data_IF_068247102899
#
_entry.id   IF_068247102899
#
_cell.length_a   1.000
_cell.length_b   1.000
_cell.length_c   1.000
_cell.angle_alpha   90.00
_cell.angle_beta   90.00
_cell.angle_gamma   90.00
#
_symmetry.space_group_name_H-M   'P 1'
#
loop_
_entity.id
_entity.type
_entity.pdbx_description
1 polymer ?
#
# COMPACT_ATOMS: atom_id res chain seq x y z
N UNK A 1 18.26 33.93 12.12
CA UNK A 1 16.97 33.76 11.42
C UNK A 1 16.13 32.46 11.07
N UNK A 2 15.29 31.96 11.14
CA UNK A 2 14.66 31.60 10.71
C UNK A 2 14.08 31.78 9.10
N UNK A 3 14.50 31.54 8.44
CA UNK A 3 13.92 31.89 6.89
C UNK A 3 12.41 30.79 6.82
N UNK A 4 11.23 31.80 6.55
CA UNK A 4 9.80 31.36 6.15
C UNK A 4 10.26 30.61 5.22
N UNK A 5 9.14 29.74 5.35
CA UNK A 5 8.49 29.03 4.16
C UNK A 5 8.25 29.55 3.10
N UNK A 6 9.22 29.13 1.82
CA UNK A 6 8.91 29.78 0.26
C UNK A 6 7.17 29.30 0.21
N UNK A 7 6.32 30.46 -0.30
CA UNK A 7 5.36 30.06 -0.91
C UNK A 7 5.36 29.43 -2.46
N UNK A 8 4.49 28.08 -2.54
CA UNK A 8 4.38 27.40 -3.42
C UNK A 8 4.42 28.28 -5.06
N UNK A 9 4.98 27.85 -6.15
CA UNK A 9 5.09 28.97 -7.49
C UNK A 9 3.86 28.15 -8.12
N UNK A 10 3.03 29.13 -8.91
CA UNK A 10 2.01 28.47 -9.28
C UNK A 10 2.22 27.96 -10.88
N UNK A 11 2.00 26.65 -11.12
CA UNK A 11 1.82 26.00 -12.50
C UNK A 11 2.32 26.88 -13.50
N UNK A 12 2.34 26.67 -14.65
CA UNK A 12 1.83 26.88 -15.81
C UNK A 12 1.54 25.80 -16.97
N UNK A 13 0.83 26.06 -18.26
CA UNK A 13 -0.13 25.18 -18.72
C UNK A 13 -0.18 25.86 -20.41
N UNK A 14 0.97 25.05 -21.26
CA UNK A 14 1.16 25.63 -22.90
C UNK A 14 0.86 24.02 -23.66
N UNK A 15 0.29 22.92 -22.96
CA UNK A 15 0.54 22.09 -23.47
C UNK A 15 -0.79 21.96 -24.24
N UNK A 16 -1.00 20.76 -25.40
CA UNK A 16 -2.09 20.46 -26.49
C UNK A 16 -2.53 19.03 -26.50
N UNK A 17 -2.06 18.14 -25.67
CA UNK A 17 -2.56 16.82 -25.86
C UNK A 17 -3.65 16.84 -24.43
N UNK A 18 -4.43 15.95 -24.15
CA UNK A 18 -5.17 15.07 -22.85
C UNK A 18 -4.02 14.56 -21.85
N UNK A 19 -2.79 14.16 -22.41
CA UNK A 19 -2.13 14.07 -20.95
C UNK A 19 -1.72 15.34 -20.37
N UNK A 20 -1.36 16.12 -20.52
CA UNK A 20 -0.57 17.80 -20.53
C UNK A 20 -1.85 18.12 -19.46
N UNK A 21 -2.78 18.15 -20.15
CA UNK A 21 -4.18 18.57 -19.54
C UNK A 21 -4.46 18.08 -18.05
N UNK A 22 -4.35 16.36 -18.17
CA UNK A 22 -4.09 16.28 -16.83
C UNK A 22 -3.26 16.33 -15.66
N UNK A 23 -1.92 16.33 -16.60
CA UNK A 23 -1.04 16.48 -15.73
C UNK A 23 -0.83 17.69 -15.25
N UNK A 24 -0.78 18.84 -15.92
CA UNK A 24 -1.31 20.53 -15.48
C UNK A 24 -2.34 20.60 -13.82
N UNK A 25 -3.69 20.08 -13.95
CA UNK A 25 -4.55 19.56 -13.16
C UNK A 25 -4.22 19.06 -11.97
N UNK A 26 -2.85 18.15 -12.02
CA UNK A 26 -2.64 16.90 -10.76
C UNK A 26 -1.46 18.21 -9.58
N UNK A 27 -0.71 18.61 -10.55
CA UNK A 27 0.18 19.57 -10.41
C UNK A 27 -0.58 21.42 -9.40
N UNK A 28 -1.78 21.62 -10.26
CA UNK A 28 -2.63 22.92 -10.05
C UNK A 28 -3.08 22.49 -8.88
N UNK A 29 -4.14 21.08 -8.64
CA UNK A 29 -4.02 20.70 -7.27
C UNK A 29 -3.38 20.74 -6.24
N UNK A 30 -2.22 20.10 -6.41
CA UNK A 30 -0.69 20.52 -5.71
C UNK A 30 -0.64 21.69 -5.29
N UNK A 31 -0.59 22.42 -6.10
CA UNK A 31 -0.43 23.92 -5.42
C UNK A 31 -1.55 24.54 -4.65
N UNK A 32 -2.73 24.18 -4.94
CA UNK A 32 -3.76 24.77 -4.38
C UNK A 32 -3.67 24.18 -3.00
N UNK A 33 -3.57 22.51 -2.83
CA UNK A 33 -3.36 22.35 -1.41
C UNK A 33 -2.32 22.85 -0.87
N UNK A 34 -0.91 22.80 -0.91
CA UNK A 34 0.65 23.62 -0.73
C UNK A 34 0.10 24.93 -0.30
N UNK A 35 -0.76 25.43 -1.11
CA UNK A 35 -1.26 26.84 -0.40
C UNK A 35 -2.20 26.98 0.55
N UNK A 36 -3.12 26.01 0.68
CA UNK A 36 -4.56 25.53 1.99
C UNK A 36 -3.20 25.84 3.16
N UNK A 37 -2.24 25.44 3.53
CA UNK A 37 -1.35 24.95 5.05
C UNK A 37 -1.13 25.91 5.29
N UNK A 38 -1.28 27.74 4.41
CA UNK A 38 -0.71 29.09 4.83
C UNK A 38 -1.85 29.55 5.10
N UNK A 39 -3.33 28.93 5.49
CA UNK A 39 -4.64 29.71 5.73
C UNK A 39 -4.74 29.34 7.05
N UNK A 40 -5.00 30.57 7.49
CA UNK A 40 -5.16 30.93 9.00
C UNK A 40 -6.38 31.68 9.06
N UNK A 41 -6.45 31.94 10.53
CA UNK A 41 -8.16 32.92 10.81
C UNK A 41 -8.03 34.18 10.49
N UNK A 42 -7.19 34.87 10.09
CA UNK A 42 -6.35 36.32 9.75
C UNK A 42 -5.71 36.43 8.51
N UNK A 43 -5.52 35.67 7.64
CA UNK A 43 -4.60 35.55 6.23
C UNK A 43 -5.01 34.02 5.71
N UNK A 44 -5.87 34.73 4.32
CA UNK A 44 -5.68 33.43 3.36
C UNK A 44 -5.23 34.13 2.18
N UNK A 45 -4.42 32.81 1.76
CA UNK A 45 -3.18 32.56 0.57
C UNK A 45 -4.07 33.08 -0.55
N UNK A 46 -3.77 33.74 -1.36
CA UNK A 46 -4.05 34.22 -2.99
C UNK A 46 -3.68 32.68 -4.03
N UNK A 47 -5.05 32.07 -4.56
CA UNK A 47 -4.93 31.50 -5.47
C UNK A 47 -4.87 31.74 -6.95
N UNK A 48 -3.57 31.42 -7.82
CA UNK A 48 -4.03 32.21 -9.11
C UNK A 48 -4.56 31.52 -9.79
N UNK A 49 -5.36 32.10 -10.66
CA UNK A 49 -6.73 31.28 -11.19
C UNK A 49 -6.22 30.53 -12.19
N UNK A 50 -6.69 29.59 -12.79
CA UNK A 50 -6.89 28.35 -13.80
C UNK A 50 -6.35 29.35 -14.78
N UNK A 51 -7.25 30.05 -15.25
CA UNK A 51 -7.15 31.33 -17.12
C UNK A 51 -5.76 31.94 -16.72
N UNK A 52 -5.11 32.10 -15.43
CA UNK A 52 -3.92 32.97 -15.18
C UNK A 52 -2.79 32.01 -15.25
N UNK A 53 -2.73 30.74 -14.98
CA UNK A 53 -1.85 29.80 -15.44
C UNK A 53 -1.60 29.31 -16.55
N UNK A 54 -2.45 29.51 -17.35
CA UNK A 54 -2.30 29.60 -18.97
C UNK A 54 -1.27 30.64 -20.10
N UNK A 55 -0.70 29.65 -20.89
CA UNK A 55 0.22 30.55 -21.82
C UNK A 55 -1.10 31.55 -22.87
N UNK A 56 -0.70 32.54 -22.73
CA UNK A 56 -1.81 33.67 -23.88
C UNK A 56 -2.10 33.06 -24.60
N UNK A 57 -1.18 32.52 -25.95
CA UNK A 57 -0.75 31.69 -27.05
C UNK A 57 -2.28 30.23 -27.25
N UNK A 58 -1.60 29.51 -25.95
CA UNK A 58 -2.38 28.60 -25.39
C UNK A 58 -3.81 28.56 -25.07
N UNK A 59 -3.90 29.67 -24.52
CA UNK A 59 -5.56 30.22 -24.28
C UNK A 59 -6.26 30.62 -24.94
N UNK A 60 -5.64 31.12 -25.97
CA UNK A 60 -6.61 31.99 -27.16
C UNK A 60 -6.76 30.68 -27.99
N UNK A 61 -6.02 29.41 -28.32
CA UNK A 61 -5.93 28.28 -29.08
C UNK A 61 -6.79 27.67 -28.68
N UNK A 62 -7.21 27.34 -27.15
CA UNK A 62 -8.49 26.67 -26.41
C UNK A 62 -9.69 27.65 -26.28
N UNK A 63 -9.43 28.82 -26.52
CA UNK A 63 -10.98 29.86 -26.23
C UNK A 63 -11.38 29.41 -27.84
N UNK A 64 -10.42 29.87 -29.24
CA UNK A 64 -11.78 29.74 -30.10
C UNK A 64 -11.12 28.76 -30.79
N UNK A 65 -11.08 27.60 -30.23
CA UNK A 65 -11.37 25.63 -30.98
C UNK A 65 -11.76 24.85 -30.24
N UNK A 66 -11.47 24.84 -29.34
CA UNK A 66 -12.37 23.59 -27.90
C UNK A 66 -13.94 24.46 -27.04
N UNK A 67 -13.29 25.76 -26.75
CA UNK A 67 -14.66 26.16 -26.15
C UNK A 67 -15.60 27.22 -27.29
N UNK A 68 -15.29 27.58 -28.27
CA UNK A 68 -15.48 28.05 -28.84
C UNK A 68 -16.42 29.56 -28.65
N UNK A 69 -15.64 30.55 -27.85
CA UNK A 69 -15.75 31.75 -26.91
C UNK A 69 -14.30 32.31 -27.32
N UNK A 70 -14.81 33.85 -26.95
CA UNK A 70 -13.50 34.97 -26.49
C UNK A 70 -13.51 34.47 -25.01
N UNK A 71 -11.72 34.85 -24.98
CA UNK A 71 -11.27 34.64 -23.75
C UNK A 71 -11.65 35.28 -22.46
N UNK A 72 -12.10 36.55 -22.85
CA UNK A 72 -13.14 37.36 -21.81
C UNK A 72 -13.95 36.85 -21.30
N UNK A 73 -14.87 36.25 -22.22
CA UNK A 73 -16.26 35.57 -21.70
C UNK A 73 -16.27 33.87 -21.45
N UNK A 74 -14.65 33.68 -20.85
CA UNK A 74 -14.77 32.50 -20.15
C UNK A 74 -14.36 32.71 -18.82
N UNK A 75 -15.53 31.74 -18.10
CA UNK A 75 -15.42 31.74 -16.78
C UNK A 75 -14.47 30.74 -16.03
N UNK A 76 -13.84 31.72 -14.61
CA UNK A 76 -12.46 30.51 -14.27
C UNK A 76 -13.30 29.30 -13.65
N UNK A 77 -14.64 29.13 -13.24
CA UNK A 77 -15.49 28.43 -13.14
C UNK A 77 -15.65 27.14 -14.73
N UNK A 78 -15.48 27.38 -16.07
CA UNK A 78 -15.18 27.02 -17.21
C UNK A 78 -14.08 26.18 -17.06
N UNK A 79 -13.07 27.36 -16.99
CA UNK A 79 -11.20 26.66 -16.99
C UNK A 79 -11.13 25.30 -15.96
N UNK A 80 -11.85 26.07 -14.78
CA UNK A 80 -11.88 24.49 -14.00
C UNK A 80 -12.43 23.68 -14.67
N UNK A 81 -13.75 23.72 -15.23
CA UNK A 81 -14.76 22.23 -15.60
C UNK A 81 -14.17 21.52 -16.88
N UNK A 82 -13.85 22.78 -17.62
CA UNK A 82 -12.68 22.53 -19.09
C UNK A 82 -11.82 20.87 -18.75
N UNK A 83 -10.58 21.86 -17.93
CA UNK A 83 -9.70 21.36 -17.09
C UNK A 83 -10.14 19.66 -16.52
N UNK A 84 -10.70 19.76 -15.82
CA UNK A 84 -11.32 18.64 -14.93
C UNK A 84 -12.28 17.48 -15.93
N UNK A 85 -12.50 17.63 -17.33
CA UNK A 85 -13.09 17.20 -18.06
C UNK A 85 -11.63 16.35 -18.35
N UNK A 86 -10.60 16.69 -18.52
CA UNK A 86 -9.58 15.64 -19.01
C UNK A 86 -9.41 14.80 -18.38
N UNK A 87 -9.26 14.61 -16.54
CA UNK A 87 -9.32 13.89 -15.73
C UNK A 87 -10.34 12.58 -15.56
N UNK A 88 -11.60 12.69 -16.26
CA UNK A 88 -12.86 11.72 -16.56
C UNK A 88 -11.51 10.98 -17.92
N UNK A 89 -11.82 9.53 -17.51
CA UNK A 89 -11.38 8.76 -18.79
C UNK A 89 -12.52 8.49 -19.90
N UNK A 90 -12.09 8.48 -21.07
CA UNK A 90 -13.25 8.57 -22.43
C UNK A 90 -13.35 7.39 -22.64
N UNK A 91 -13.17 6.53 -21.82
CA UNK A 91 -13.71 5.20 -22.14
C UNK A 91 -13.36 4.23 -21.33
N UNK A 92 -14.56 2.93 -20.74
CA UNK A 92 -14.29 2.61 -19.98
C UNK A 92 -13.89 0.77 -20.30
N UNK A 93 -13.53 1.16 -21.26
CA UNK A 93 -12.61 -0.30 -21.95
C UNK A 93 -11.39 -0.26 -21.00
N UNK A 94 -10.89 -1.49 -20.53
CA UNK A 94 -9.80 -1.70 -19.25
C UNK A 94 -8.65 -2.62 -20.08
N UNK A 95 -9.03 -2.80 -21.27
CA UNK A 95 -8.05 -3.74 -22.30
C UNK A 95 -6.44 -3.47 -22.08
N UNK A 96 -6.40 -2.38 -22.08
CA UNK A 96 -4.56 -1.65 -21.66
C UNK A 96 -4.51 -1.75 -20.58
N UNK A 97 -5.56 -1.79 -19.31
CA UNK A 97 -5.14 -2.21 -18.52
C UNK A 97 -4.84 -3.18 -17.64
N UNK A 98 -5.81 -4.27 -18.47
CA UNK A 98 -5.52 -5.80 -18.14
C UNK A 98 -4.51 -6.51 -18.90
N UNK A 99 -4.12 -5.38 -20.11
CA UNK A 99 -2.60 -6.02 -20.44
C UNK A 99 -1.40 -5.65 -19.54
N UNK A 100 -1.38 -4.08 -19.26
CA UNK A 100 -0.11 -3.64 -18.48
C UNK A 100 -0.21 -4.57 -17.16
N UNK A 101 -1.43 -4.88 -16.59
CA UNK A 101 -1.41 -5.58 -15.54
C UNK A 101 -1.12 -7.57 -15.40
N UNK A 102 -1.32 -7.40 -16.47
CA UNK A 102 -0.37 -8.84 -16.41
C UNK A 102 0.77 -8.99 -16.10
N UNK A 103 1.80 -7.74 -16.86
CA UNK A 103 2.96 -7.27 -16.74
C UNK A 103 3.23 -7.15 -14.89
N UNK A 104 2.62 -7.07 -13.83
CA UNK A 104 2.65 -6.60 -12.77
C UNK A 104 3.14 -7.98 -11.89
N UNK A 105 4.37 -7.90 -11.20
CA UNK A 105 4.95 -9.08 -10.43
C UNK A 105 5.53 -8.90 -9.14
N UNK A 106 5.37 -9.27 -8.11
CA UNK A 106 5.31 -9.06 -6.68
C UNK A 106 7.36 -9.01 -6.35
N UNK A 107 8.09 -8.46 -7.15
CA UNK A 107 9.53 -8.40 -6.53
C UNK A 107 10.47 -9.10 -5.66
N UNK A 108 10.60 -10.30 -5.81
CA UNK A 108 10.91 -11.86 -5.12
C UNK A 108 12.74 -11.12 -4.16
N UNK A 109 13.45 -10.10 -5.19
CA UNK A 109 14.43 -9.63 -4.81
C UNK A 109 14.74 -8.64 -3.37
N UNK A 110 13.62 -8.29 -3.15
CA UNK A 110 13.79 -7.65 -1.23
C UNK A 110 13.28 -9.08 -0.24
N UNK A 111 14.24 -8.52 0.63
CA UNK A 111 14.26 -9.90 1.59
C UNK A 111 13.10 -9.75 2.67
N UNK A 112 12.05 -8.47 2.60
CA UNK A 112 11.21 -8.81 3.96
C UNK A 112 9.62 -8.13 2.67
N UNK A 113 8.55 -8.76 3.50
CA UNK A 113 7.36 -8.69 3.37
C UNK A 113 6.69 -7.40 2.40
N UNK A 114 7.19 -6.17 3.59
CA UNK A 114 7.12 -4.79 3.61
C UNK A 114 7.44 -4.59 2.33
N UNK A 115 8.59 -4.71 1.90
CA UNK A 115 9.34 -3.91 0.62
C UNK A 115 8.66 -4.16 -0.41
N UNK A 116 8.95 -5.72 -0.65
CA UNK A 116 7.82 -6.93 -1.23
C UNK A 116 6.22 -6.65 -1.78
N UNK A 117 5.53 -6.03 -0.75
CA UNK A 117 4.11 -5.31 -1.18
C UNK A 117 4.18 -4.20 -1.22
N UNK A 118 4.99 -3.33 -0.55
CA UNK A 118 4.59 -1.67 -1.04
C UNK A 118 5.41 -1.63 -2.44
N UNK A 119 6.27 -2.34 -2.58
CA UNK A 119 6.58 -2.28 -4.35
C UNK A 119 5.36 -2.78 -5.26
N UNK A 120 4.89 -3.64 -4.59
CA UNK A 120 3.85 -4.17 -5.87
C UNK A 120 2.72 -3.33 -6.09
N UNK A 121 2.17 -3.07 -4.86
CA UNK A 121 1.24 -1.97 -4.48
C UNK A 121 2.07 -0.59 -5.65
N UNK A 122 3.16 0.03 -5.55
CA UNK A 122 3.14 1.16 -6.14
C UNK A 122 3.38 0.95 -7.83
N UNK A 123 3.96 -0.46 -7.97
CA UNK A 123 3.78 -0.48 -9.15
C UNK A 123 2.49 -0.75 -10.11
N UNK A 124 1.53 -1.55 -9.14
CA UNK A 124 -0.03 -1.12 -9.59
C UNK A 124 -0.75 0.09 -9.50
N UNK A 125 -0.33 0.91 -8.57
CA UNK A 125 -0.99 2.19 -8.51
C UNK A 125 -0.33 3.09 -9.85
N UNK A 126 0.88 2.98 -10.29
CA UNK A 126 1.91 3.78 -11.26
C UNK A 126 0.75 2.95 -12.62
N UNK A 127 0.67 1.66 -13.04
CA UNK A 127 -0.28 1.51 -13.95
C UNK A 127 -1.44 2.14 -13.97
N UNK A 128 -2.01 1.93 -12.82
CA UNK A 128 -3.78 3.17 -13.12
C UNK A 128 -3.42 4.47 -13.12
N UNK A 129 -2.40 5.21 -12.75
CA UNK A 129 -2.28 6.71 -12.86
C UNK A 129 -1.73 6.87 -14.39
N UNK A 130 -1.37 6.32 -15.34
CA UNK A 130 -0.57 6.39 -15.94
C UNK A 130 -2.03 6.23 -17.38
N UNK A 131 -2.88 5.22 -16.99
CA UNK A 131 -4.44 5.40 -17.95
C UNK A 131 -5.30 6.16 -17.06
N UNK A 132 -5.44 6.94 -16.57
CA UNK A 132 -5.97 8.29 -15.63
C UNK A 132 -7.48 7.38 -15.00
N UNK A 133 -7.31 6.32 -14.59
CA UNK A 133 -8.73 4.99 -14.03
C UNK A 133 -8.19 5.05 -12.75
N UNK A 134 -7.09 5.13 -11.70
CA UNK A 134 -6.99 4.94 -10.43
C UNK A 134 -8.03 5.25 -9.50
N UNK A 135 -8.82 6.40 -9.49
CA UNK A 135 -9.90 7.09 -8.49
C UNK A 135 -11.21 6.12 -9.01
N UNK A 136 -11.48 5.63 -10.52
CA UNK A 136 -12.47 4.84 -10.78
C UNK A 136 -12.52 3.27 -10.40
N UNK A 137 -11.00 2.46 -10.23
CA UNK A 137 -10.54 1.38 -9.94
C UNK A 137 -10.58 1.43 -8.52
N UNK A 138 -10.36 2.28 -7.65
CA UNK A 138 -11.04 2.42 -6.65
C UNK A 138 -12.09 2.46 -6.08
N UNK A 139 -13.08 3.16 -6.62
CA UNK A 139 -14.27 3.56 -6.70
C UNK A 139 -15.30 2.20 -6.57
N UNK A 140 -14.92 1.56 -7.86
CA UNK A 140 -15.89 0.97 -9.02
C UNK A 140 -15.18 -0.49 -9.01
N UNK A 141 -14.26 -1.00 -9.02
CA UNK A 141 -13.52 -1.85 -10.02
C UNK A 141 -13.00 -2.94 -8.95
N UNK A 142 -13.00 -2.49 -7.26
CA UNK A 142 -12.40 -2.86 -6.54
C UNK A 142 -11.96 -4.40 -6.24
N UNK A 143 -12.50 -4.98 -7.14
CA UNK A 143 -12.91 -6.75 -7.09
C UNK A 143 -11.62 -7.05 -8.57
N UNK A 144 -11.66 -6.14 -9.06
CA UNK A 144 -10.33 -6.31 -10.16
C UNK A 144 -9.07 -5.41 -10.16
N UNK A 145 -8.94 -4.71 -9.08
CA UNK A 145 -7.29 -4.39 -8.01
C UNK A 145 -6.94 -5.88 -7.23
N UNK A 146 -8.37 -6.21 -6.23
CA UNK A 146 -7.84 -7.27 -5.88
C UNK A 146 -6.93 -8.93 -6.87
N UNK A 147 -8.01 -8.69 -7.95
CA UNK A 147 -7.48 -9.88 -8.71
C UNK A 147 -6.19 -10.09 -8.98
N UNK A 148 -5.85 -8.89 -9.77
CA UNK A 148 -4.31 -8.22 -10.44
C UNK A 148 -3.47 -8.40 -9.06
N UNK A 149 -3.90 -8.08 -8.09
CA UNK A 149 -2.90 -7.64 -6.47
C UNK A 149 -2.37 -9.27 -6.06
N UNK A 150 -3.60 -10.11 -6.45
CA UNK A 150 -3.36 -11.65 -6.10
C UNK A 150 -2.80 -12.02 -7.29
N UNK A 151 -3.09 -12.13 -8.74
CA UNK A 151 -2.27 -12.55 -9.45
C UNK A 151 -0.75 -12.75 -9.99
N UNK A 152 -0.36 -11.36 -8.91
CA UNK A 152 1.24 -10.40 -9.54
C UNK A 152 1.97 -11.35 -7.84
N UNK A 153 1.61 -12.04 -7.21
CA UNK A 153 2.22 -12.45 -5.87
C UNK A 153 3.20 -13.64 -6.55
N UNK A 154 3.97 -13.14 -5.65
CA UNK A 154 4.86 -14.55 -4.84
C UNK A 154 6.16 -15.21 -4.08
N UNK A 155 5.84 -16.14 -4.11
CA UNK A 155 6.20 -17.49 -5.07
C UNK A 155 4.66 -18.12 -5.39
N UNK A 156 5.14 -19.05 -6.60
CA UNK A 156 3.36 -19.32 -6.75
C UNK A 156 2.64 -20.41 -5.56
N UNK A 157 3.41 -21.23 -4.75
CA UNK A 157 2.85 -21.83 -4.04
C UNK A 157 1.86 -21.02 -2.58
N UNK A 158 2.76 -19.91 -2.21
CA UNK A 158 2.14 -18.64 -1.55
C UNK A 158 0.56 -18.12 -2.45
N UNK A 159 1.23 -17.65 -3.61
CA UNK A 159 0.03 -17.41 -4.56
C UNK A 159 -1.15 -18.03 -4.33
N UNK A 160 -1.41 -19.91 -4.90
CA UNK A 160 -2.15 -20.47 -4.80
C UNK A 160 -2.76 -20.75 -3.26
N UNK A 161 -2.15 -20.22 -2.36
CA UNK A 161 -2.59 -20.56 -0.75
C UNK A 161 -3.58 -19.20 -0.58
N UNK A 162 -2.95 -18.16 -0.95
CA UNK A 162 -3.74 -16.76 -0.80
C UNK A 162 -5.80 -17.12 -1.90
N UNK A 163 -5.43 -17.35 -3.24
CA UNK A 163 -6.34 -17.41 -3.95
C UNK A 163 -7.23 -18.75 -3.59
N UNK A 164 -6.73 -19.67 -2.77
CA UNK A 164 -7.43 -20.84 -2.38
C UNK A 164 -8.01 -20.31 -1.12
N UNK A 165 -8.12 -19.34 -0.34
CA UNK A 165 -8.22 -19.18 1.23
C UNK A 165 -9.45 -17.73 0.64
N UNK A 166 -9.26 -17.02 -0.93
CA UNK A 166 -9.83 -16.33 -1.48
C UNK A 166 -11.11 -16.77 -1.82
N UNK A 167 -11.37 -18.06 -2.03
CA UNK A 167 -12.64 -18.66 -2.58
C UNK A 167 -13.14 -18.96 -1.30
N UNK A 168 -13.29 -18.68 -0.41
CA UNK A 168 -13.56 -19.49 1.35
C UNK A 168 -14.79 -18.11 1.76
N UNK A 169 -16.01 -18.93 2.08
CA UNK A 169 -16.62 -17.88 2.71
C UNK A 169 -16.58 -16.63 3.60
N UNK A 170 -15.51 -16.95 4.40
CA UNK A 170 -15.17 -16.50 5.68
C UNK A 170 -14.39 -15.32 5.18
N UNK A 171 -13.94 -15.20 3.25
CA UNK A 171 -12.99 -14.17 3.23
C UNK A 171 -13.73 -13.31 1.95
N UNK A 172 -14.84 -13.53 1.36
CA UNK A 172 -15.74 -12.73 0.47
C UNK A 172 -15.75 -11.39 0.54
N UNK A 173 -15.55 -10.77 1.64
CA UNK A 173 -15.64 -8.93 1.56
C UNK A 173 -14.02 -8.47 1.49
N UNK A 174 -13.59 -9.38 1.38
CA UNK A 174 -11.59 -9.11 1.32
C UNK A 174 -12.44 -9.29 -0.56
N UNK A 175 -12.53 -9.51 -1.27
CA UNK A 175 -12.57 -9.71 -2.53
C UNK A 175 -13.16 -8.06 -3.09
N UNK A 176 -13.79 -7.36 -2.18
CA UNK A 176 -14.37 -6.41 -2.37
C UNK A 176 -14.13 -4.79 -1.90
N UNK A 177 -13.10 -5.20 -1.43
CA UNK A 177 -11.38 -4.47 -0.43
C UNK A 177 -10.02 -4.36 -0.75
N UNK A 178 -9.59 -4.03 -1.42
CA UNK A 178 -8.41 -4.36 -2.17
C UNK A 178 -7.34 -3.72 -0.90
N UNK A 179 -7.83 -2.89 0.06
CA UNK A 179 -7.05 -1.65 1.25
C UNK A 179 -6.92 -3.02 2.79
N UNK A 180 -8.13 -3.72 2.54
CA UNK A 180 -8.19 -4.48 3.70
C UNK A 180 -7.36 -6.02 2.94
N UNK A 181 -7.62 -6.52 1.74
CA UNK A 181 -6.96 -7.41 1.03
C UNK A 181 -5.50 -7.59 0.97
N UNK A 182 -4.66 -6.29 0.74
CA UNK A 182 -3.53 -6.08 0.93
C UNK A 182 -2.95 -6.38 2.04
N UNK A 183 -3.48 -5.53 3.43
CA UNK A 183 -3.13 -6.12 4.88
C UNK A 183 -2.82 -7.48 4.99
N UNK A 184 -3.82 -7.93 5.36
CA UNK A 184 -4.11 -9.24 5.05
C UNK A 184 -3.13 -10.47 4.68
N UNK A 185 -3.11 -9.77 2.66
CA UNK A 185 -1.90 -10.66 2.16
C UNK A 185 -0.46 -10.06 2.86
N UNK A 186 -0.44 -9.08 3.46
CA UNK A 186 0.99 -8.63 3.78
C UNK A 186 1.53 -9.39 5.26
N UNK A 187 0.29 -9.44 5.99
CA UNK A 187 1.01 -10.49 7.31
C UNK A 187 0.84 -11.69 7.06
N UNK A 188 0.34 -12.38 5.97
CA UNK A 188 0.65 -13.69 5.49
C UNK A 188 1.73 -14.09 4.66
N UNK A 189 2.00 -12.87 3.94
CA UNK A 189 3.55 -13.03 3.65
C UNK A 189 4.81 -12.97 4.30
N UNK A 190 4.36 -11.67 5.71
CA UNK A 190 5.38 -11.70 6.64
C UNK A 190 5.75 -12.92 7.50
N UNK A 191 4.41 -13.91 7.53
CA UNK A 191 4.41 -15.02 8.35
C UNK A 191 4.98 -16.30 7.28
N UNK A 192 4.66 -16.16 5.90
CA UNK A 192 5.02 -17.16 5.01
C UNK A 192 6.83 -17.08 5.00
N UNK A 193 7.42 -15.53 4.92
CA UNK A 193 8.85 -15.77 4.78
C UNK A 193 9.63 -15.97 6.09
N UNK A 194 8.68 -15.80 7.27
CA UNK A 194 9.22 -16.40 8.50
C UNK A 194 9.19 -18.01 8.93
N UNK A 195 8.37 -18.37 7.97
CA UNK A 195 8.66 -20.39 7.87
C UNK A 195 9.36 -20.55 6.77
N UNK A 196 9.39 -20.15 5.58
CA UNK A 196 10.27 -20.53 4.72
C UNK A 196 11.44 -19.21 4.13
N UNK A 197 12.59 -19.46 4.96
CA UNK A 197 13.16 -18.17 4.70
C UNK A 197 14.16 -18.88 3.50
N UNK A 198 14.38 -20.08 2.92
CA UNK A 198 15.46 -20.10 1.83
C UNK A 198 14.53 -20.10 0.56
N UNK A 199 13.20 -19.46 0.40
CA UNK A 199 12.22 -18.67 -0.63
C UNK A 199 13.38 -17.43 -1.40
N UNK A 200 14.16 -16.82 -0.22
CA UNK A 200 14.85 -16.11 -1.06
C UNK A 200 16.06 -16.65 -0.74
N UNK A 201 16.61 -16.81 -2.00
CA UNK A 201 18.48 -17.08 -2.59
C UNK A 201 18.57 -15.45 -2.28
N UNK A 202 19.62 -15.25 -1.44
CA UNK A 202 20.75 -13.81 -1.34
C UNK A 202 21.56 -14.31 -3.02
N UNK A 203 21.46 -13.32 -3.41
CA UNK A 203 22.51 -13.53 -4.91
C UNK A 203 23.38 -13.86 -4.75
N UNK A 204 24.57 -14.78 -4.68
CA UNK A 204 25.42 -15.55 -4.10
C UNK A 204 26.53 -14.90 -5.20
N UNK A 205 27.46 -13.45 -4.52
CA UNK A 205 28.44 -13.04 -5.43
C UNK A 205 28.96 -14.50 -5.69
N UNK A 206 29.80 -14.53 -7.24
CA UNK A 206 30.43 -15.68 -7.78
C UNK A 206 32.02 -15.79 -6.80
N UNK A 207 31.74 -17.10 -6.21
CA UNK A 207 32.81 -17.60 -5.65
C UNK A 207 34.33 -17.39 -6.15
N UNK A 208 34.82 -16.59 -5.61
CA UNK A 208 36.37 -16.56 -5.77
C UNK A 208 37.60 -17.45 -5.48
N UNK A 209 37.14 -18.19 -6.80
CA UNK A 209 38.17 -19.29 -6.44
C UNK A 209 39.58 -19.08 -5.98
N UNK A 210 39.82 -19.58 -4.54
CA UNK A 210 41.25 -19.92 -4.31
C UNK A 210 41.18 -21.02 -4.72
N UNK A 211 42.78 -20.63 -4.97
CA UNK A 211 44.20 -21.45 -5.02
C UNK A 211 45.56 -21.00 -4.95
N UNK A 212 46.00 -21.56 -3.80
CA UNK A 212 47.85 -21.19 -3.70
C UNK A 212 48.69 -21.80 -4.60
N UNK A 213 50.19 -21.54 -4.00
CA UNK A 213 51.07 -21.08 -5.03
C UNK A 213 51.66 -22.50 -5.66
N UNK A 214 53.04 -22.68 -6.57
CA UNK A 214 53.74 -23.37 -7.21
C UNK A 214 54.58 -22.58 -8.02
N UNK A 215 55.79 -22.37 -7.92
CA UNK A 215 56.74 -21.96 -8.60
C UNK A 215 57.64 -22.98 -9.34
N UNK A 216 57.72 -22.35 -10.66
CA UNK A 216 58.74 -22.53 -11.60
C UNK A 216 59.17 -22.38 -13.07
N UNK A 217 60.30 -21.50 -13.37
CA UNK A 217 60.64 -21.33 -14.82
C UNK A 217 60.13 -21.89 -15.84
N UNK A 218 60.40 -21.05 -17.09
CA UNK A 218 61.27 -20.12 -17.92
C UNK A 218 60.83 -19.75 -19.25
N UNK A 219 62.06 -18.48 -19.52
CA UNK A 219 62.48 -18.13 -21.19
C UNK A 219 60.85 -18.22 -22.17
N UNK A 220 60.43 -17.46 -22.91
CA UNK A 220 61.23 -15.93 -23.56
C UNK A 220 59.92 -16.04 -24.63
N UNK A 221 59.97 -14.87 -25.93
CA UNK A 221 61.35 -13.93 -26.00
C UNK A 221 60.28 -13.10 -26.82
N UNK A 222 61.39 -11.79 -27.18
CA UNK A 222 61.09 -10.54 -27.93
C UNK A 222 59.39 -10.03 -27.67
N UNK A 223 59.88 -8.54 -27.82
CA UNK A 223 60.52 -7.32 -28.13
C UNK A 223 60.09 -6.44 -29.03
N UNK A 224 60.74 -5.11 -28.49
CA UNK A 224 59.71 -3.48 -28.85
C UNK A 224 58.52 -3.09 -28.22
N UNK A 225 58.36 -1.88 -27.78
CA UNK A 225 59.10 -1.18 -27.74
C UNK A 225 58.56 0.91 -26.96
N UNK A 226 58.92 1.14 -26.60
CA UNK A 226 58.48 2.59 -25.75
C UNK A 226 59.71 3.54 -26.68
N UNK A 227 59.17 5.08 -26.86
CA UNK A 227 60.20 5.52 -25.46
C UNK A 227 59.18 7.16 -25.27
N UNK A 228 59.13 7.41 -23.55
CA UNK A 228 58.90 8.52 -23.46
C UNK A 228 58.35 10.18 -23.32
N UNK A 229 57.63 10.66 -22.85
CA UNK A 229 57.56 11.56 -21.19
C UNK A 229 57.01 11.90 -20.96
N UNK A 230 57.76 12.27 -19.17
CA UNK A 230 56.82 13.02 -17.90
C UNK A 230 58.17 13.89 -17.62
N UNK A 231 57.59 14.32 -16.51
CA UNK A 231 56.84 14.65 -15.36
C UNK A 231 57.47 16.33 -15.14
N UNK A 232 56.68 17.20 -14.02
CA UNK A 232 56.23 16.92 -12.64
C UNK A 232 55.58 18.56 -12.11
N UNK A 233 55.20 18.00 -10.92
CA UNK A 233 54.78 19.02 -9.52
C UNK A 233 53.21 19.36 -9.56
N UNK A 234 52.49 19.51 -9.12
CA UNK A 234 52.59 19.15 -7.44
C UNK A 234 50.68 18.79 -6.33
N UNK A 235 50.96 18.63 -5.59
CA UNK A 235 51.38 18.28 -4.22
C UNK A 235 50.86 17.56 -3.28
N UNK A 236 50.75 17.94 -1.89
CA UNK A 236 50.01 17.07 -0.44
C UNK A 236 49.60 18.08 0.38
N UNK A 237 49.67 17.92 1.48
CA UNK A 237 48.56 16.94 2.19
C UNK A 237 47.73 17.25 3.44
N UNK A 238 46.55 16.57 3.89
CA UNK A 238 45.96 16.58 5.14
C UNK A 238 45.56 14.71 5.78
N UNK A 239 45.66 15.46 6.93
CA UNK A 239 45.91 14.37 7.90
C UNK A 239 45.30 13.11 8.13
N UNK A 240 46.00 11.71 8.56
CA UNK A 240 45.70 10.89 9.09
C UNK A 240 44.91 11.34 10.92
N UNK A 241 43.95 10.62 11.74
CA UNK A 241 44.89 10.93 13.08
C UNK A 241 43.28 9.81 13.71
N UNK A 242 44.31 8.80 13.90
CA UNK A 242 43.66 7.62 15.46
C UNK A 242 43.08 8.09 16.10
N UNK A 243 42.26 8.05 16.61
CA UNK A 243 41.86 7.69 18.18
C UNK A 243 40.52 6.76 18.78
N UNK A 244 40.71 5.98 19.55
CA UNK A 244 39.56 4.54 19.39
C UNK A 244 38.06 5.10 19.97
N UNK A 245 37.33 4.66 19.44
CA UNK A 245 35.99 4.04 20.00
C UNK A 245 35.89 4.19 21.95
N UNK A 246 34.21 4.70 22.37
CA UNK A 246 33.68 3.38 22.28
C UNK A 246 32.29 4.01 21.22
N UNK A 247 31.19 2.81 21.20
CA UNK A 247 30.10 2.79 20.48
C UNK A 247 29.02 2.74 21.55
N UNK A 248 28.17 4.00 20.86
CA UNK A 248 26.92 4.15 21.88
C UNK A 248 25.85 3.03 21.71
N UNK A 249 25.05 2.83 22.57
CA UNK A 249 24.27 2.03 22.73
C UNK A 249 22.30 1.55 21.14
N UNK A 250 22.31 0.36 20.74
CA UNK A 250 21.17 0.22 20.08
C UNK A 250 19.99 0.26 20.77
N UNK A 251 19.04 1.44 20.25
CA UNK A 251 17.44 2.00 20.68
C UNK A 251 16.86 0.60 21.44
N UNK A 252 15.75 0.73 22.45
CA UNK A 252 15.41 -0.53 23.24
C UNK A 252 13.99 -1.25 22.17
N UNK A 253 14.02 -2.07 22.12
CA UNK A 253 12.83 -2.75 21.85
C UNK A 253 11.99 -3.30 23.12
N UNK A 254 10.59 -3.08 22.64
CA UNK A 254 9.80 -3.31 23.61
C UNK A 254 9.85 -4.92 24.07
N UNK A 255 8.71 -5.56 25.32
CA UNK A 255 9.02 -6.70 25.84
C UNK A 255 8.89 -7.69 24.86
N UNK A 256 9.77 -8.68 24.27
CA UNK A 256 9.07 -9.93 23.81
C UNK A 256 8.80 -10.71 25.04
N UNK A 257 7.80 -11.45 24.73
CA UNK A 257 7.19 -12.62 25.58
C UNK A 257 8.08 -13.59 26.17
N UNK A 258 8.47 -13.90 27.41
CA UNK A 258 9.77 -14.63 27.97
C UNK A 258 9.71 -15.96 26.82
N UNK A 259 10.83 -16.46 26.81
CA UNK A 259 11.20 -17.58 25.99
C UNK A 259 11.33 -18.79 26.93
N UNK A 260 10.43 -18.93 27.90
CA UNK A 260 11.27 -20.27 28.63
C UNK A 260 11.15 -21.68 28.33
N UNK A 261 12.18 -22.15 28.92
CA UNK A 261 12.03 -23.97 29.03
C UNK A 261 10.99 -24.67 29.17
N UNK A 262 10.59 -25.51 28.08
CA UNK A 262 9.18 -26.13 28.35
C UNK A 262 9.51 -27.48 29.43
N UNK A 263 11.11 -27.79 29.86
CA UNK A 263 11.06 -29.00 30.98
C UNK A 263 11.34 -27.94 32.52
N UNK A 264 12.43 -26.89 32.42
CA UNK A 264 12.59 -26.20 33.84
C UNK A 264 11.73 -25.13 34.03
N UNK A 265 11.30 -24.46 32.97
CA UNK A 265 10.50 -23.36 33.69
C UNK A 265 11.69 -21.96 33.25
N UNK A 266 13.16 -22.56 33.25
CA UNK A 266 14.12 -21.40 32.94
C UNK A 266 14.18 -20.50 32.03
N UNK A 267 13.92 -19.00 31.93
CA UNK A 267 14.09 -18.33 30.97
C UNK A 267 15.77 -17.48 30.45
N UNK A 268 16.40 -18.50 30.56
CA UNK A 268 17.30 -18.55 30.41
C UNK A 268 17.89 -19.21 29.22
N UNK A 269 17.42 -20.31 28.74
CA UNK A 269 17.41 -21.38 27.92
C UNK A 269 16.39 -21.98 27.31
N UNK A 270 16.09 -22.27 25.90
CA UNK A 270 14.88 -22.91 25.51
C UNK A 270 15.29 -24.37 25.39
N UNK A 271 14.28 -25.16 25.42
CA UNK A 271 14.08 -27.13 25.68
C UNK A 271 15.20 -27.25 25.16
N UNK A 272 15.40 -27.13 23.69
CA UNK A 272 16.48 -27.49 22.62
C UNK A 272 18.48 -27.30 23.12
N UNK A 273 17.98 -26.80 24.58
CA UNK A 273 19.08 -26.12 25.22
C UNK A 273 19.56 -26.88 26.83
N UNK A 274 18.38 -27.61 27.21
CA UNK A 274 18.32 -27.52 28.77
C UNK A 274 19.00 -29.03 28.72
N UNK A 275 20.18 -28.77 30.28
CA UNK A 275 20.46 -30.06 29.89
C UNK A 275 20.09 -31.04 31.01
N UNK A 276 19.06 -31.11 31.07
CA UNK A 276 17.96 -32.24 31.74
C UNK A 276 16.89 -32.51 31.21
N UNK A 277 17.14 -32.05 29.88
CA UNK A 277 16.53 -32.74 29.01
C UNK A 277 16.99 -33.78 27.90
N UNK A 278 16.50 -35.27 27.70
CA UNK A 278 16.87 -36.08 26.82
C UNK A 278 16.65 -35.57 25.35
N UNK A 279 18.00 -36.01 24.28
CA UNK A 279 17.54 -35.47 23.00
C UNK A 279 16.27 -36.12 22.55
N UNK A 280 16.07 -36.79 22.80
CA UNK A 280 14.67 -37.45 22.36
C UNK A 280 13.37 -37.42 22.63
N UNK A 281 13.37 -36.68 23.93
CA UNK A 281 12.35 -35.76 24.90
C UNK A 281 12.16 -34.52 24.05
N UNK A 282 12.77 -34.06 23.83
CA UNK A 282 12.90 -32.88 22.58
C UNK A 282 11.72 -32.30 21.93
N UNK A 283 11.65 -33.14 21.42
CA UNK A 283 10.52 -32.38 20.19
C UNK A 283 9.43 -33.52 20.40
N UNK A 284 9.02 -34.07 21.46
CA UNK A 284 8.36 -35.17 22.06
C UNK A 284 7.19 -33.84 23.25
N UNK A 285 8.57 -33.10 24.09
CA UNK A 285 7.77 -31.55 25.06
C UNK A 285 7.59 -30.62 23.92
N UNK A 286 8.12 -30.63 22.80
CA UNK A 286 7.52 -29.21 21.99
C UNK A 286 6.06 -29.70 21.25
N UNK A 287 5.98 -30.76 20.88
CA UNK A 287 4.77 -31.18 20.09
C UNK A 287 3.35 -30.80 21.37
N UNK A 288 3.61 -31.28 22.48
CA UNK A 288 2.85 -31.50 23.80
C UNK A 288 2.58 -30.00 24.16
N UNK A 289 3.76 -29.46 24.02
CA UNK A 289 3.37 -27.60 23.70
C UNK A 289 2.59 -27.14 22.98
N UNK A 290 3.19 -27.64 21.76
CA UNK A 290 2.08 -27.02 20.39
C UNK A 290 0.48 -27.45 20.46
N UNK A 291 0.16 -29.33 21.12
CA UNK A 291 -1.14 -29.35 21.40
C UNK A 291 -1.72 -28.67 22.44
N UNK A 292 -1.10 -28.27 23.87
CA UNK A 292 -1.79 -27.55 25.08
C UNK A 292 -2.16 -26.28 24.30
N UNK A 293 -1.67 -25.58 23.39
CA UNK A 293 -1.70 -24.33 22.88
C UNK A 293 -2.76 -23.87 22.28
N UNK A 294 -3.25 -25.38 20.74
CA UNK A 294 -4.03 -25.28 20.34
C UNK A 294 -4.94 -25.66 21.18
N UNK A 295 -5.24 -26.64 21.71
CA UNK A 295 -6.34 -26.67 22.76
C UNK A 295 -6.92 -25.56 23.62
N UNK A 296 -6.13 -24.67 23.97
CA UNK A 296 -6.35 -23.44 24.70
C UNK A 296 -6.75 -22.56 23.88
N UNK A 297 -6.73 -22.03 23.07
CA UNK A 297 -6.96 -20.97 21.44
C UNK A 297 -8.47 -21.82 21.39
N UNK A 298 -9.05 -23.06 21.14
CA UNK A 298 -10.34 -23.53 21.03
C UNK A 298 -11.15 -23.14 22.51
N UNK A 299 -10.55 -23.19 23.58
CA UNK A 299 -11.17 -22.81 25.19
C UNK A 299 -11.65 -21.49 24.89
N UNK A 300 -10.65 -20.89 24.72
CA UNK A 300 -11.12 -19.37 24.59
C UNK A 300 -12.02 -18.79 23.80
N UNK A 301 -12.20 -19.86 22.19
CA UNK A 301 -13.46 -19.44 21.39
C UNK A 301 -14.34 -20.12 21.67
N UNK A 302 -14.77 -20.99 22.52
CA UNK A 302 -16.08 -21.45 23.39
C UNK A 302 -16.36 -20.64 24.42
N UNK A 303 -15.51 -19.91 25.17
CA UNK A 303 -15.87 -18.82 26.39
C UNK A 303 -16.59 -17.35 25.54
N UNK A 304 -16.04 -17.08 24.04
CA UNK A 304 -16.17 -16.53 23.33
C UNK A 304 -17.77 -16.14 22.47
N UNK A 305 -17.84 -17.81 22.46
CA UNK A 305 -19.16 -18.04 21.76
C UNK A 305 -20.70 -18.00 22.79
N UNK A 306 -20.23 -18.28 24.56
CA UNK A 306 -21.16 -18.42 25.30
C UNK A 306 -21.37 -17.41 25.73
N UNK A 307 -20.20 -15.93 26.03
CA UNK A 307 -20.37 -14.63 26.14
C UNK A 307 -21.33 -13.33 25.10
N UNK A 308 -21.25 -13.77 23.95
CA UNK A 308 -22.09 -13.74 22.60
C UNK A 308 -23.56 -14.20 22.75
N UNK A 309 -23.74 -15.65 23.58
CA UNK A 309 -25.18 -15.47 23.42
C UNK A 309 -26.04 -15.23 24.55
N UNK A 310 -25.05 -14.90 26.03
CA UNK A 310 -25.64 -14.10 27.18
C UNK A 310 -25.96 -12.95 26.83
N UNK A 311 -25.52 -11.84 25.68
CA UNK A 311 -26.03 -10.78 25.08
C UNK A 311 -27.28 -10.40 24.28
N UNK A 312 -28.01 -11.31 24.57
CA UNK A 312 -29.05 -11.18 23.20
C UNK A 312 -30.54 -12.58 23.99
N UNK A 313 -30.54 -12.09 24.86
CA UNK A 313 -31.62 -12.12 25.48
C UNK A 313 -32.47 -11.27 26.07
N UNK A 314 -33.57 -10.35 25.74
CA UNK A 314 -34.45 -9.58 26.32
C UNK A 314 -35.21 -9.79 25.07
N UNK A 315 -36.44 -10.48 25.90
CA UNK A 315 -37.85 -10.61 24.92
C UNK A 315 -37.91 -9.35 24.95
N UNK A 316 -39.11 -9.31 23.94
CA UNK A 316 -40.37 -8.64 23.14
C UNK A 316 -41.61 -9.42 23.55
N UNK A 317 -42.40 -8.57 24.04
CA UNK A 317 -43.41 -9.16 24.61
C UNK A 317 -44.56 -8.55 23.16
N UNK A 318 -45.23 -10.22 22.86
CA UNK A 318 -45.85 -10.22 22.03
C UNK A 318 -47.57 -10.24 22.47
N UNK A 319 -48.21 -9.14 21.91
CA UNK A 319 -49.63 -8.91 22.42
C UNK A 319 -50.38 -9.72 21.59
N UNK A 320 -51.04 -11.14 21.63
CA UNK A 320 -51.99 -11.47 21.26
C UNK A 320 -53.58 -11.36 21.47
N UNK A 321 -54.66 -11.20 20.12
CA UNK A 321 -55.58 -10.57 20.75
C UNK A 321 -57.06 -11.67 19.95
N UNK A 322 -57.36 -12.46 21.05
CA UNK A 322 -58.62 -13.72 21.11
C UNK A 322 -59.59 -12.53 21.50
N UNK A 323 -61.17 -12.54 20.35
CA UNK A 323 -61.45 -11.17 20.68
C UNK A 323 -63.23 -11.84 21.39
N UNK A 324 -63.98 -10.80 21.49
CA UNK A 324 -65.20 -11.15 21.24
C UNK A 324 -66.56 -10.39 20.58
N UNK A 325 -67.47 -11.28 20.41
CA UNK A 325 -68.59 -10.68 19.38
C UNK A 325 -69.91 -9.52 19.95
N UNK A 326 -69.99 -9.08 19.26
CA UNK A 326 -71.37 -7.44 19.86
C UNK A 326 -71.71 -7.20 18.57
N UNK A 327 -73.13 -7.35 18.28
CA UNK A 327 -74.25 -6.89 17.43
C UNK A 327 -74.57 -5.22 17.60
N UNK A 328 -74.64 -4.58 16.33
CA UNK A 328 -75.97 -3.47 16.03
C UNK A 328 -76.17 -2.86 14.76
N UNK A 329 -77.22 -3.08 14.18
CA UNK A 329 -77.64 -2.72 13.19
C UNK A 329 -77.59 -1.13 12.92
N UNK A 330 -77.42 -0.26 12.07
CA UNK A 330 -77.32 1.15 12.05
C UNK A 330 -77.05 1.46 10.29
N UNK A 331 -78.25 1.59 10.06
CA UNK A 331 -78.32 2.57 8.19
C UNK A 331 -78.50 3.98 8.59
N UNK A 332 -78.09 5.08 7.95
CA UNK A 332 -78.57 6.04 6.86
C UNK A 332 -77.75 6.94 7.27
N UNK A 333 -77.79 8.09 6.00
CA UNK A 333 -77.83 9.39 5.22
C UNK A 333 -76.77 10.40 5.47
N UNK A 334 -76.53 10.43 4.23
CA UNK A 334 -75.75 11.61 3.77
C UNK A 334 -75.58 13.40 4.46
N UNK A 335 -75.28 14.20 4.64
CA UNK A 335 -75.27 15.39 4.25
C UNK A 335 -74.11 16.34 3.36
N UNK A 336 -74.28 16.91 2.46
CA UNK A 336 -73.23 17.80 1.89
C UNK A 336 -73.47 19.31 2.70
N UNK A 337 -72.43 19.83 2.23
CA UNK A 337 -72.22 21.36 2.46
C UNK A 337 -71.80 22.11 3.27
N UNK A 338 -70.89 22.91 2.85
CA UNK A 338 -70.72 24.44 3.62
C UNK A 338 -69.25 25.07 3.93
N UNK A 339 -68.56 25.46 2.64
CA UNK A 339 -67.61 26.44 2.87
C UNK A 339 -68.58 27.70 3.53
N UNK A 340 -67.84 28.48 4.25
CA UNK A 340 -66.87 29.92 3.93
C UNK A 340 -66.50 29.99 5.52
N UNK A 341 -65.10 31.17 5.70
CA UNK A 341 -64.89 32.23 5.12
C UNK A 341 -63.56 32.30 4.57
#
# INVERSE_FOLDING_TARGET
MSNAPALPAAPKYSGSTLQEKREFMRVYQTYVHALSAFHTATTKPYIMPVSACIEERTCNLICMNELNKDPSWVSEAEWVAYFLKALKPEQEDYIAIDEAMKNLEQKTTFPDAKSRMGQLRADMHKILDQNNVENIFFQKEQKKLVQYLVAALEPEDFREAIRKRLTLDQHKDMRKDVVSCYKWILELLMAYLQWNPSSSKPNRAPARPQNGPATTVASGTNRRQTPFSRPPQAATPWRKSDKGIPPAEPAQKGPRPPLECLKCKSSEHRVRQCPQVRPEEIDALINAWKASRSASKTHMRRVQTMTSRLAMDVPAETVDKTGTRGEDDGTAVAHISGVPV
#
